data_IF_378827524319
#
_entry.id   IF_378827524319
#
_cell.length_a   1.000
_cell.length_b   1.000
_cell.length_c   1.000
_cell.angle_alpha   90.00
_cell.angle_beta   90.00
_cell.angle_gamma   90.00
#
_symmetry.space_group_name_H-M   'P 1'
#
loop_
_entity.id
_entity.type
_entity.pdbx_description
1 polymer ?
#
# COMPACT_ATOMS: atom_id res chain seq x y z
N UNK A 1 54.91 37.51 54.79
CA UNK A 1 55.74 36.96 55.82
C UNK A 1 55.35 35.16 55.90
N UNK A 2 56.57 34.54 55.04
CA UNK A 2 57.05 33.26 55.76
C UNK A 2 56.24 32.18 55.75
N UNK A 3 56.68 31.14 54.38
CA UNK A 3 57.79 30.36 54.40
C UNK A 3 56.97 28.91 55.19
N UNK A 4 56.76 27.55 54.39
CA UNK A 4 57.75 26.50 54.02
C UNK A 4 57.12 25.27 53.44
N UNK A 5 57.52 24.87 51.69
CA UNK A 5 58.54 24.32 51.43
C UNK A 5 57.77 22.61 52.06
N UNK A 6 57.73 22.09 50.88
CA UNK A 6 58.57 20.48 50.13
C UNK A 6 58.07 19.65 51.05
N UNK A 7 58.28 18.32 49.87
CA UNK A 7 58.29 17.00 50.14
C UNK A 7 57.32 15.85 50.28
N UNK A 8 56.66 15.22 49.71
CA UNK A 8 57.52 14.27 49.06
C UNK A 8 57.02 13.63 47.62
N UNK A 9 58.34 13.19 47.38
CA UNK A 9 58.21 12.03 45.92
C UNK A 9 58.40 10.67 46.47
N UNK A 10 57.54 10.19 45.33
CA UNK A 10 56.96 8.86 45.54
C UNK A 10 56.36 8.11 45.99
N UNK A 11 55.41 7.83 45.42
CA UNK A 11 54.44 6.20 45.19
C UNK A 11 53.55 6.30 43.85
N UNK A 12 53.61 6.39 42.51
CA UNK A 12 52.75 5.99 41.95
C UNK A 12 53.28 5.70 40.20
N UNK A 13 53.39 4.17 40.10
CA UNK A 13 53.88 3.70 39.36
C UNK A 13 52.99 1.82 39.38
N UNK A 14 51.86 1.74 39.17
CA UNK A 14 51.14 1.28 39.17
C UNK A 14 49.81 0.89 39.13
N UNK A 15 49.14 2.02 38.26
CA UNK A 15 47.50 1.94 37.83
C UNK A 15 47.35 2.78 36.17
N UNK A 16 48.01 2.42 35.32
CA UNK A 16 48.33 2.35 33.90
C UNK A 16 47.67 1.09 33.04
N UNK A 17 47.08 0.41 33.09
CA UNK A 17 46.28 -1.00 32.06
C UNK A 17 45.20 -1.19 32.59
N UNK A 18 44.13 -0.57 31.77
CA UNK A 18 42.71 -0.86 32.21
C UNK A 18 41.52 -0.20 31.57
N UNK A 19 42.11 0.77 30.41
CA UNK A 19 41.08 1.04 30.08
C UNK A 19 41.36 1.80 28.44
N UNK A 20 41.63 0.40 27.34
CA UNK A 20 41.48 0.51 25.98
C UNK A 20 40.40 -0.68 25.82
N UNK A 21 39.29 -0.93 26.20
CA UNK A 21 38.40 -1.97 25.32
C UNK A 21 36.74 -1.50 25.29
N UNK A 22 36.14 -0.38 24.75
CA UNK A 22 35.36 0.34 24.66
C UNK A 22 35.56 1.18 23.05
N UNK A 23 35.80 0.28 21.92
CA UNK A 23 35.17 0.48 20.56
C UNK A 23 34.25 -0.21 20.60
N UNK A 24 33.03 -0.13 21.13
CA UNK A 24 31.29 -0.40 20.26
C UNK A 24 31.35 -0.42 19.28
N UNK A 25 31.93 -1.20 18.45
CA UNK A 25 31.79 -1.63 16.52
C UNK A 25 29.71 -1.44 17.20
N UNK A 26 28.97 -1.19 16.22
CA UNK A 26 27.76 -1.12 16.14
C UNK A 26 27.81 -2.16 15.16
N UNK A 27 27.77 -3.69 15.48
CA UNK A 27 27.44 -4.54 14.63
C UNK A 27 26.28 -3.94 13.68
N UNK A 28 26.64 -4.07 12.56
CA UNK A 28 25.29 -4.22 11.27
C UNK A 28 24.19 -4.88 12.12
N UNK A 29 22.97 -4.98 11.90
CA UNK A 29 21.92 -5.88 11.80
C UNK A 29 22.05 -6.89 11.48
N UNK A 30 23.18 -7.51 10.23
CA UNK A 30 23.03 -8.50 9.03
C UNK A 30 23.43 -9.31 9.77
N UNK A 31 24.21 -9.54 11.30
CA UNK A 31 25.16 -10.83 11.78
C UNK A 31 24.66 -11.25 12.77
N UNK A 32 23.20 -10.61 13.28
CA UNK A 32 22.66 -11.45 14.47
C UNK A 32 22.40 -13.21 13.98
N UNK A 33 22.48 -13.75 15.00
CA UNK A 33 21.88 -15.07 14.90
C UNK A 33 20.30 -15.33 15.14
N UNK A 34 19.93 -16.29 14.19
CA UNK A 34 18.24 -15.81 14.18
C UNK A 34 17.99 -16.88 15.12
N UNK A 35 17.20 -16.40 15.78
CA UNK A 35 16.47 -17.55 17.04
C UNK A 35 15.37 -18.02 15.99
N UNK A 36 15.65 -20.02 16.56
CA UNK A 36 14.36 -20.55 15.69
C UNK A 36 13.84 -21.26 16.18
N UNK A 37 13.88 -20.85 17.61
CA UNK A 37 12.64 -21.74 18.36
C UNK A 37 12.06 -20.94 19.70
N UNK A 38 10.74 -20.68 19.85
CA UNK A 38 10.47 -19.61 20.94
C UNK A 38 10.06 -20.31 22.35
N UNK A 39 10.65 -20.53 23.19
CA UNK A 39 10.83 -21.29 24.65
C UNK A 39 9.92 -20.55 25.55
N UNK A 40 10.22 -18.98 25.48
CA UNK A 40 9.72 -18.16 26.95
C UNK A 40 8.48 -17.44 25.82
N UNK A 41 7.77 -16.87 27.00
CA UNK A 41 6.56 -15.94 26.47
C UNK A 41 7.23 -14.54 25.39
N UNK A 42 6.61 -14.42 24.29
CA UNK A 42 7.57 -13.11 23.59
C UNK A 42 6.21 -12.23 22.87
N UNK A 43 5.64 -11.17 23.43
CA UNK A 43 5.60 -10.04 23.06
C UNK A 43 5.75 -9.34 21.58
N UNK A 44 4.65 -9.03 20.89
CA UNK A 44 5.66 -8.45 19.31
C UNK A 44 4.04 -7.53 19.47
N UNK A 45 4.33 -6.31 18.68
CA UNK A 45 3.45 -5.31 18.26
C UNK A 45 3.15 -4.86 17.19
N UNK A 46 2.06 -4.84 16.65
CA UNK A 46 1.39 -4.82 14.93
C UNK A 46 0.48 -3.71 14.67
N UNK A 47 1.04 -2.70 13.92
CA UNK A 47 0.85 -0.62 13.55
C UNK A 47 -0.08 -1.43 12.21
N UNK A 48 -1.31 -1.43 12.25
CA UNK A 48 -2.16 -1.03 10.98
C UNK A 48 -3.31 -0.13 10.90
N UNK A 49 -3.93 -0.13 9.84
CA UNK A 49 -5.26 0.81 9.69
C UNK A 49 -6.22 0.11 9.08
N UNK A 50 -6.52 -1.27 9.12
CA UNK A 50 -7.75 -1.82 9.18
C UNK A 50 -9.04 -1.54 10.10
N UNK A 51 -9.94 -1.13 9.36
CA UNK A 51 -10.97 -0.52 10.48
C UNK A 51 -12.84 -1.81 9.48
N UNK A 52 -13.56 -1.86 10.70
CA UNK A 52 -14.74 -2.01 10.28
C UNK A 52 -14.64 -3.52 10.17
N UNK A 53 -15.16 -4.56 9.07
CA UNK A 53 -14.91 -5.77 8.64
C UNK A 53 -13.30 -6.49 8.60
N UNK A 54 -12.38 -5.26 7.79
CA UNK A 54 -11.35 -5.79 8.08
C UNK A 54 -10.49 -6.29 8.71
N UNK A 55 -10.78 -5.27 9.89
CA UNK A 55 -10.44 -5.07 11.34
C UNK A 55 -10.72 -6.62 11.70
N UNK A 56 -12.02 -6.78 11.89
CA UNK A 56 -12.76 -8.10 12.29
C UNK A 56 -11.68 -9.03 11.68
N UNK A 57 -11.41 -9.12 10.83
CA UNK A 57 -11.21 -10.08 9.67
C UNK A 57 -9.63 -10.49 10.44
N UNK A 58 -8.43 -9.53 10.57
CA UNK A 58 -7.00 -9.31 11.04
C UNK A 58 -7.36 -9.60 12.28
N UNK A 59 -8.73 -9.61 13.20
CA UNK A 59 -8.13 -9.89 14.78
C UNK A 59 -8.14 -11.21 15.00
N UNK A 60 -9.69 -12.21 13.68
CA UNK A 60 -9.62 -13.29 14.08
C UNK A 60 -8.61 -14.45 13.59
N UNK A 61 -8.07 -13.95 12.35
CA UNK A 61 -6.23 -14.41 11.93
C UNK A 61 -5.59 -14.15 13.00
N UNK A 62 -4.92 -13.03 13.76
CA UNK A 62 -4.74 -13.15 14.99
C UNK A 62 -4.83 -13.84 15.94
N UNK A 63 -6.12 -13.89 16.40
CA UNK A 63 -6.73 -14.94 17.59
C UNK A 63 -6.16 -16.13 17.16
N UNK A 64 -6.14 -16.75 15.65
CA UNK A 64 -6.30 -18.09 15.44
C UNK A 64 -4.76 -18.30 15.57
N UNK A 65 -3.83 -17.27 15.10
CA UNK A 65 -2.41 -17.12 15.15
C UNK A 65 -2.03 -17.61 16.60
N UNK A 66 -2.56 -17.00 17.88
CA UNK A 66 -1.88 -17.02 19.20
C UNK A 66 -2.52 -18.31 20.01
N UNK A 67 -3.71 -18.93 19.45
CA UNK A 67 -4.40 -20.21 19.70
C UNK A 67 -3.43 -21.50 19.22
N UNK A 68 -2.12 -21.51 17.74
CA UNK A 68 -1.60 -22.17 17.72
C UNK A 68 -0.04 -21.90 18.04
N UNK A 69 -0.01 -20.64 18.81
CA UNK A 69 1.32 -19.85 19.25
C UNK A 69 1.23 -19.62 20.53
N UNK A 70 1.33 -20.67 21.65
CA UNK A 70 1.32 -20.53 22.98
C UNK A 70 2.01 -19.06 23.51
N UNK A 71 2.92 -19.30 22.73
CA UNK A 71 4.65 -18.34 23.67
C UNK A 71 4.65 -17.41 22.91
N UNK A 72 3.44 -16.65 21.31
CA UNK A 72 3.32 -15.44 20.95
C UNK A 72 2.13 -14.95 21.76
N UNK A 73 2.46 -13.86 21.62
CA UNK A 73 1.60 -12.53 21.74
C UNK A 73 1.32 -11.85 20.96
N UNK A 74 0.49 -11.56 19.95
CA UNK A 74 0.05 -10.62 19.20
C UNK A 74 -0.66 -9.20 19.89
N UNK A 75 0.00 -7.73 19.76
CA UNK A 75 -0.90 -6.94 19.91
C UNK A 75 -1.12 -6.23 18.91
N UNK A 76 -2.55 -6.06 18.75
CA UNK A 76 -2.57 -4.96 16.96
C UNK A 76 -3.02 -3.65 17.64
N UNK A 77 -2.60 -2.41 17.16
CA UNK A 77 -2.43 -1.24 17.26
C UNK A 77 -3.06 -0.76 16.35
N UNK A 78 -4.41 -0.32 16.07
CA UNK A 78 -5.12 0.42 15.13
C UNK A 78 -4.81 2.03 14.91
N UNK A 79 -4.33 2.37 13.98
CA UNK A 79 -3.57 3.52 13.86
C UNK A 79 -5.42 4.72 12.92
N UNK A 80 -5.91 4.10 12.97
CA UNK A 80 -7.43 4.60 12.08
C UNK A 80 -7.23 4.62 10.71
N UNK A 81 -6.66 5.29 10.01
CA UNK A 81 -5.91 5.05 8.36
C UNK A 81 -4.79 5.68 8.04
N UNK A 82 -5.09 5.33 6.57
CA UNK A 82 -3.69 5.39 5.75
C UNK A 82 -2.77 6.55 6.51
N UNK A 83 -3.00 7.68 6.25
CA UNK A 83 -2.09 9.02 6.08
C UNK A 83 -2.21 8.57 7.56
N UNK A 84 -2.74 8.72 8.65
CA UNK A 84 -2.03 8.36 10.34
C UNK A 84 -1.36 7.21 10.20
N UNK A 85 -1.25 6.10 9.85
CA UNK A 85 -0.38 5.29 10.58
C UNK A 85 0.92 5.57 9.18
N UNK A 86 0.96 6.35 8.05
CA UNK A 86 2.27 6.93 7.71
C UNK A 86 2.61 8.09 8.58
N UNK A 87 1.91 8.85 8.89
CA UNK A 87 2.50 10.35 9.27
C UNK A 87 3.12 10.00 10.98
N UNK A 88 2.58 8.67 11.66
CA UNK A 88 2.70 7.97 12.82
C UNK A 88 4.35 7.02 12.55
N UNK A 89 4.20 6.38 11.41
CA UNK A 89 5.58 6.03 11.06
C UNK A 89 7.05 7.03 11.08
N UNK A 90 6.39 8.02 10.22
CA UNK A 90 7.73 8.77 9.90
C UNK A 90 7.69 9.46 10.99
N UNK A 91 6.94 9.80 12.05
CA UNK A 91 7.37 10.95 13.18
C UNK A 91 8.52 10.00 14.26
N UNK A 92 7.67 8.15 13.96
CA UNK A 92 8.49 7.66 15.20
C UNK A 92 9.50 7.22 14.83
N UNK A 93 10.70 7.29 13.36
CA UNK A 93 11.87 6.96 12.93
C UNK A 93 12.92 7.88 13.87
N UNK A 94 12.02 8.74 14.36
CA UNK A 94 13.22 9.79 14.92
C UNK A 94 14.03 9.21 16.19
N UNK A 95 12.85 8.62 17.11
CA UNK A 95 12.94 7.66 18.07
C UNK A 95 13.00 6.07 17.68
N UNK A 96 13.69 5.43 17.08
CA UNK A 96 13.43 3.85 16.32
C UNK A 96 13.23 3.40 17.65
N UNK A 97 13.24 3.21 19.18
CA UNK A 97 13.25 2.46 20.12
C UNK A 97 11.46 2.08 20.41
N UNK A 98 10.74 3.13 19.80
CA UNK A 98 9.64 3.04 20.50
C UNK A 98 8.63 3.03 18.88
N UNK A 99 9.41 2.49 17.88
CA UNK A 99 8.67 1.27 16.63
C UNK A 99 8.10 0.32 17.29
N UNK A 100 6.72 0.13 16.39
CA UNK A 100 6.47 -1.53 16.41
C UNK A 100 7.61 -2.56 16.33
N UNK A 101 7.07 -3.89 16.23
CA UNK A 101 7.53 -5.26 15.67
C UNK A 101 7.35 -4.78 14.41
N UNK A 102 6.16 -4.91 14.00
CA UNK A 102 5.71 -4.71 12.53
C UNK A 102 4.89 -3.70 12.44
N UNK A 103 4.90 -3.67 11.02
CA UNK A 103 3.92 -2.53 10.54
C UNK A 103 3.32 -2.90 9.31
N UNK A 104 2.27 -2.44 9.03
CA UNK A 104 1.62 -2.70 7.13
C UNK A 104 2.20 -1.16 6.60
N UNK A 105 2.64 -0.87 5.45
CA UNK A 105 2.92 0.13 4.75
C UNK A 105 3.07 0.02 3.17
N UNK A 106 2.48 1.04 2.70
CA UNK A 106 3.25 1.10 1.17
C UNK A 106 4.64 0.70 1.03
N UNK A 107 5.23 0.24 0.04
CA UNK A 107 6.96 0.33 0.01
C UNK A 107 7.23 1.40 -0.13
N UNK A 108 6.95 2.68 -0.89
CA UNK A 108 7.41 4.31 -0.83
C UNK A 108 7.69 5.05 0.40
N UNK A 109 6.58 4.40 1.41
CA UNK A 109 6.68 5.26 2.44
C UNK A 109 8.10 4.52 3.40
N UNK A 110 8.45 3.66 2.94
CA UNK A 110 9.53 2.96 3.67
C UNK A 110 11.06 3.28 3.26
N UNK A 111 11.05 4.24 2.19
CA UNK A 111 12.84 4.48 1.77
C UNK A 111 13.14 5.01 2.51
N UNK A 112 13.17 6.05 3.29
CA UNK A 112 13.63 6.37 4.54
C UNK A 112 14.29 5.45 5.57
N UNK A 113 13.19 4.59 5.98
CA UNK A 113 13.60 3.64 7.07
C UNK A 113 14.66 2.95 6.23
N UNK A 114 14.35 2.53 5.28
CA UNK A 114 15.26 1.56 4.55
C UNK A 114 16.92 2.11 4.61
N UNK A 115 16.84 3.53 3.86
CA UNK A 115 17.92 4.21 4.07
C UNK A 115 18.65 3.93 5.74
N UNK A 116 18.29 4.92 6.42
CA UNK A 116 18.40 4.54 8.37
C UNK A 116 18.93 2.78 8.88
N UNK A 117 18.11 2.32 7.85
CA UNK A 117 19.04 0.56 8.19
C UNK A 117 17.83 0.36 9.37
N UNK A 118 16.76 0.84 9.44
CA UNK A 118 15.92 0.41 10.81
C UNK A 118 14.64 -0.19 10.16
N UNK A 119 14.79 -1.30 9.03
CA UNK A 119 14.04 -2.43 8.55
C UNK A 119 14.71 -3.66 8.60
N UNK A 120 14.23 -4.98 8.72
CA UNK A 120 15.12 -5.90 8.62
C UNK A 120 14.98 -6.88 8.01
N UNK A 121 15.97 -7.26 6.72
CA UNK A 121 15.74 -7.87 5.34
C UNK A 121 15.58 -9.49 6.22
N UNK A 122 14.18 -9.71 5.47
CA UNK A 122 13.08 -11.01 5.97
C UNK A 122 14.39 -12.22 4.97
N UNK A 123 15.04 -11.75 3.85
CA UNK A 123 15.79 -12.69 3.08
C UNK A 123 16.53 -13.77 3.70
N UNK A 124 16.51 -13.94 5.60
CA UNK A 124 17.95 -14.81 6.07
C UNK A 124 16.99 -15.51 6.43
N UNK A 125 15.85 -14.66 6.91
CA UNK A 125 14.52 -15.82 7.57
C UNK A 125 13.82 -16.31 6.73
N UNK A 126 13.35 -16.02 5.87
CA UNK A 126 12.55 -16.43 4.40
C UNK A 126 13.45 -17.76 3.94
N UNK A 127 15.17 -18.26 3.90
CA UNK A 127 15.71 -18.84 3.28
C UNK A 127 16.52 -19.82 4.82
N UNK A 128 15.98 -19.58 6.14
CA UNK A 128 16.22 -20.86 6.85
C UNK A 128 16.02 -22.03 6.70
N UNK A 129 17.15 -22.56 7.19
CA UNK A 129 16.95 -24.15 6.92
C UNK A 129 15.61 -24.98 7.93
N UNK A 130 14.94 -23.98 8.81
CA UNK A 130 14.37 -24.31 10.27
C UNK A 130 13.34 -23.65 10.45
N UNK A 131 13.31 -22.29 9.92
CA UNK A 131 11.86 -21.46 10.23
C UNK A 131 11.88 -21.02 8.69
N UNK A 132 12.67 -21.08 7.68
CA UNK A 132 12.12 -20.46 6.79
C UNK A 132 10.11 -20.81 6.06
N UNK A 133 10.72 -19.77 5.05
CA UNK A 133 9.43 -20.10 3.81
C UNK A 133 9.21 -20.69 2.81
N UNK A 134 9.10 -21.72 2.81
CA UNK A 134 8.39 -22.15 1.47
C UNK A 134 7.93 -21.87 0.42
N UNK A 135 6.53 -21.06 0.94
CA UNK A 135 5.40 -20.46 0.22
C UNK A 135 5.74 -19.36 0.29
N UNK A 136 6.95 -19.14 0.30
CA UNK A 136 7.31 -17.31 -0.33
C UNK A 136 7.40 -16.93 -1.61
N UNK A 137 8.26 -17.66 -2.11
CA UNK A 137 7.80 -18.08 -4.14
C UNK A 137 6.62 -18.74 -4.62
N UNK A 138 5.02 -18.89 -3.44
CA UNK A 138 3.72 -19.09 -4.31
C UNK A 138 3.46 -17.43 -4.27
N UNK A 139 3.81 -16.37 -3.36
CA UNK A 139 3.28 -14.98 -3.51
C UNK A 139 3.85 -14.70 -5.03
N UNK A 140 2.33 -14.16 -5.71
CA UNK A 140 2.83 -13.49 -7.11
C UNK A 140 3.84 -12.64 -7.51
N UNK A 141 4.43 -12.96 -8.44
CA UNK A 141 6.15 -12.03 -8.55
C UNK A 141 5.49 -10.46 -8.36
N UNK A 142 4.74 -10.20 -9.04
CA UNK A 142 4.58 -8.51 -9.44
C UNK A 142 4.26 -7.96 -7.94
N UNK A 143 3.31 -9.02 -6.66
CA UNK A 143 3.28 -8.39 -5.44
C UNK A 143 4.63 -8.01 -4.82
N UNK A 144 5.57 -8.94 -5.05
CA UNK A 144 6.86 -9.21 -4.16
C UNK A 144 7.80 -7.57 -4.89
N UNK A 145 7.89 -7.21 -6.25
CA UNK A 145 8.54 -6.34 -6.79
C UNK A 145 8.67 -5.10 -5.94
N UNK A 146 7.85 -5.12 -5.24
CA UNK A 146 8.07 -3.38 -4.47
C UNK A 146 8.68 -3.74 -3.45
N UNK A 147 8.80 -4.75 -2.36
CA UNK A 147 9.16 -5.01 -1.49
C UNK A 147 11.25 -5.62 -1.42
N UNK A 148 11.01 -5.88 -2.55
CA UNK A 148 12.61 -6.48 -2.67
C UNK A 148 13.37 -5.36 -3.66
N UNK A 149 14.48 -4.81 -2.61
CA UNK A 149 15.36 -4.12 -2.89
C UNK A 149 16.61 -4.37 -2.65
N UNK A 150 17.51 -3.87 -4.07
CA UNK A 150 18.96 -4.07 -3.76
C UNK A 150 19.06 -5.64 -3.42
N UNK A 151 18.29 -6.81 -3.30
CA UNK A 151 18.70 -8.03 -3.30
C UNK A 151 18.21 -8.47 -1.55
N UNK A 152 17.82 -7.50 -1.50
CA UNK A 152 16.86 -7.96 0.02
C UNK A 152 15.36 -7.74 -0.02
N UNK A 153 15.06 -8.53 1.00
CA UNK A 153 13.15 -8.40 1.24
C UNK A 153 12.79 -7.38 2.31
N UNK A 154 12.41 -6.20 2.31
CA UNK A 154 12.04 -5.51 3.37
C UNK A 154 10.88 -5.86 3.76
N UNK A 155 10.19 -6.36 2.89
CA UNK A 155 8.34 -6.77 3.27
C UNK A 155 7.98 -7.94 2.81
N UNK A 156 6.57 -8.02 3.39
CA UNK A 156 6.19 -9.19 3.30
C UNK A 156 4.65 -8.96 2.43
N UNK A 157 4.26 -9.39 1.33
CA UNK A 157 2.86 -8.76 0.59
C UNK A 157 1.95 -9.54 1.26
N UNK A 158 1.18 -8.55 1.51
CA UNK A 158 -0.20 -9.01 2.78
C UNK A 158 -1.56 -8.64 1.67
N UNK A 159 -1.96 -7.59 1.89
CA UNK A 159 -3.04 -7.00 1.73
C UNK A 159 -3.42 -6.26 0.43
N UNK A 160 -2.87 -7.28 -0.49
CA UNK A 160 -2.85 -6.36 -1.91
C UNK A 160 -4.34 -6.02 -2.72
N UNK A 161 -3.99 -4.82 -3.49
CA UNK A 161 -5.26 -4.52 -4.05
C UNK A 161 -4.83 -3.93 -5.37
N UNK A 162 -5.87 -3.56 -6.21
CA UNK A 162 -5.87 -2.63 -7.42
C UNK A 162 -7.28 -2.23 -7.55
N UNK A 163 -7.21 -1.32 -8.49
CA UNK A 163 -8.07 -0.57 -9.42
C UNK A 163 -8.95 -1.51 -10.33
N UNK A 164 -10.17 -1.01 -9.72
CA UNK A 164 -11.43 -1.93 -10.63
C UNK A 164 -12.36 -1.37 -11.23
N UNK A 165 -13.40 -1.00 -12.07
CA UNK A 165 -14.43 -0.45 -12.71
C UNK A 165 -15.95 -1.84 -11.76
N UNK A 166 -16.42 -0.45 -10.64
CA UNK A 166 -17.66 -1.21 -10.03
C UNK A 166 -18.45 -0.36 -11.12
N UNK A 167 -19.63 -1.17 -11.48
CA UNK A 167 -20.76 -0.41 -12.50
C UNK A 167 -22.30 -0.93 -11.44
N UNK A 168 -23.58 -0.07 -11.97
CA UNK A 168 -24.34 -0.80 -11.63
C UNK A 168 -25.34 -1.72 -12.88
N UNK A 169 -24.79 -3.11 -12.59
CA UNK A 169 -25.58 -3.76 -13.77
C UNK A 169 -26.59 -3.64 -14.06
N UNK A 170 -27.75 -3.60 -13.48
CA UNK A 170 -28.68 -3.23 -13.58
C UNK A 170 -29.20 -2.08 -14.55
N UNK A 171 -28.46 -1.55 -14.50
CA UNK A 171 -28.73 0.42 -15.15
C UNK A 171 -28.04 -0.74 -16.94
N UNK A 172 -26.97 -1.15 -16.77
CA UNK A 172 -26.01 -1.74 -17.97
C UNK A 172 -26.81 -2.36 -18.63
N UNK A 173 -27.55 -3.41 -18.24
CA UNK A 173 -28.72 -4.28 -18.99
C UNK A 173 -29.53 -3.26 -19.73
N UNK A 174 -30.17 -2.53 -18.80
CA UNK A 174 -31.34 -1.99 -19.36
C UNK A 174 -30.82 -1.14 -20.60
N UNK A 175 -29.72 -0.17 -21.05
CA UNK A 175 -28.97 0.60 -21.68
C UNK A 175 -28.67 -0.48 -22.52
N UNK A 176 -28.19 -1.79 -22.53
CA UNK A 176 -27.72 -2.35 -23.30
C UNK A 176 -26.07 -2.08 -23.68
N UNK A 177 -25.66 -1.61 -22.39
CA UNK A 177 -24.12 -1.73 -22.51
C UNK A 177 -23.38 -2.28 -21.98
N UNK A 178 -22.07 -2.74 -22.84
CA UNK A 178 -20.98 -3.44 -22.05
C UNK A 178 -20.11 -2.62 -20.95
N UNK A 179 -19.27 -3.45 -20.22
CA UNK A 179 -17.85 -2.77 -19.46
C UNK A 179 -17.14 -2.17 -20.06
N UNK A 180 -16.59 -1.11 -20.16
CA UNK A 180 -15.75 -0.63 -21.15
C UNK A 180 -14.23 -1.59 -20.58
N UNK A 181 -13.42 -1.43 -22.00
CA UNK A 181 -12.28 -2.05 -21.67
C UNK A 181 -11.26 -0.71 -21.67
N UNK A 182 -11.45 0.32 -22.30
CA UNK A 182 -10.29 1.08 -22.85
C UNK A 182 -10.72 2.72 -22.35
N UNK A 183 -9.95 3.49 -21.89
CA UNK A 183 -10.75 4.93 -21.70
C UNK A 183 -11.37 5.62 -22.27
N UNK A 184 -10.74 5.19 -23.98
CA UNK A 184 -12.33 5.89 -25.12
C UNK A 184 -13.61 5.02 -24.87
N UNK A 185 -13.42 3.90 -24.38
CA UNK A 185 -14.84 3.39 -24.23
C UNK A 185 -15.61 3.87 -22.64
N UNK A 186 -14.67 4.05 -21.94
CA UNK A 186 -14.90 4.24 -20.72
C UNK A 186 -15.66 5.60 -20.59
N UNK A 187 -15.20 6.84 -21.68
CA UNK A 187 -15.66 7.96 -21.65
C UNK A 187 -17.03 8.14 -22.66
N UNK A 188 -17.07 7.03 -23.71
CA UNK A 188 -18.39 6.89 -24.22
C UNK A 188 -19.58 6.32 -23.61
N UNK A 189 -18.90 5.33 -23.11
CA UNK A 189 -20.42 4.74 -22.10
C UNK A 189 -20.68 5.67 -20.76
N UNK A 190 -19.74 6.31 -20.24
CA UNK A 190 -20.27 7.43 -19.21
C UNK A 190 -21.18 8.60 -19.96
N UNK A 191 -20.60 9.01 -21.01
CA UNK A 191 -21.68 9.89 -21.80
C UNK A 191 -22.88 9.19 -22.33
N UNK A 192 -23.05 7.97 -22.85
CA UNK A 192 -24.49 7.41 -22.87
C UNK A 192 -24.99 7.46 -21.37
N UNK A 193 -24.33 7.05 -20.51
CA UNK A 193 -25.28 7.01 -19.12
C UNK A 193 -25.71 8.43 -18.69
N UNK A 194 -25.08 9.54 -19.05
CA UNK A 194 -25.41 10.55 -19.07
C UNK A 194 -27.00 11.62 -19.89
N UNK A 195 -26.34 10.95 -21.09
CA UNK A 195 -27.40 11.43 -22.06
C UNK A 195 -28.76 10.66 -21.98
N UNK A 196 -28.59 9.35 -21.76
CA UNK A 196 -30.07 8.92 -21.50
C UNK A 196 -30.56 8.71 -20.14
N UNK A 197 -29.99 8.94 -19.21
CA UNK A 197 -30.34 9.12 -17.78
C UNK A 197 -30.41 10.32 -16.91
N UNK A 198 -29.34 11.31 -17.49
CA UNK A 198 -29.86 12.83 -16.74
C UNK A 198 -28.24 12.32 -15.26
N UNK A 199 -28.13 11.68 -15.23
CA UNK A 199 -26.84 11.65 -14.18
C UNK A 199 -25.54 10.97 -14.54
N UNK A 200 -24.50 11.41 -13.54
CA UNK A 200 -23.33 11.02 -14.03
C UNK A 200 -23.18 10.03 -14.22
N UNK A 201 -22.26 10.02 -15.23
CA UNK A 201 -21.52 8.58 -16.24
C UNK A 201 -20.62 7.88 -15.44
N UNK A 202 -20.06 8.35 -14.80
CA UNK A 202 -18.75 8.00 -14.08
C UNK A 202 -17.58 8.77 -13.78
N UNK A 203 -16.79 8.43 -12.50
CA UNK A 203 -15.66 8.90 -12.01
C UNK A 203 -14.52 8.19 -11.37
N UNK A 204 -13.27 8.77 -10.73
CA UNK A 204 -12.22 7.61 -10.60
C UNK A 204 -12.34 7.97 -8.71
N UNK A 205 -12.20 7.26 -7.94
CA UNK A 205 -12.35 7.39 -6.41
C UNK A 205 -10.48 8.17 -6.41
N UNK A 206 -9.49 7.67 -7.37
CA UNK A 206 -8.52 8.40 -6.98
C UNK A 206 -7.36 9.28 -8.05
N UNK A 207 -7.31 10.16 -7.80
CA UNK A 207 -6.94 11.60 -9.21
C UNK A 207 -5.68 11.22 -9.21
N UNK A 208 -4.35 10.54 -8.10
CA UNK A 208 -2.89 10.32 -8.32
C UNK A 208 -3.00 9.08 -8.54
N UNK A 209 -3.44 7.93 -8.92
CA UNK A 209 -3.93 6.93 -9.12
C UNK A 209 -4.36 6.84 -11.04
N UNK A 210 -5.10 8.13 -11.01
CA UNK A 210 -5.58 7.85 -12.62
C UNK A 210 -4.68 8.67 -13.29
N UNK A 211 -4.18 9.70 -12.94
CA UNK A 211 -3.06 10.48 -13.53
C UNK A 211 -1.63 9.66 -13.92
N UNK A 212 -1.32 9.01 -12.85
CA UNK A 212 0.32 8.02 -12.93
C UNK A 212 -0.48 6.96 -13.99
N UNK A 213 -1.18 6.05 -13.72
CA UNK A 213 -2.00 5.41 -14.50
C UNK A 213 -2.13 5.47 -16.02
N UNK A 214 -2.76 6.52 -16.02
CA UNK A 214 -2.92 7.21 -17.54
C UNK A 214 -1.52 7.54 -18.38
N UNK A 215 -0.61 8.33 -17.36
CA UNK A 215 1.00 8.30 -17.89
C UNK A 215 1.61 7.11 -18.06
N UNK A 216 1.56 6.09 -17.32
CA UNK A 216 1.87 4.97 -17.48
C UNK A 216 1.48 3.68 -18.91
N UNK A 217 0.29 4.04 -19.00
CA UNK A 217 -0.15 3.68 -20.36
C UNK A 217 -0.28 4.57 -21.55
N UNK A 218 0.32 5.78 -21.63
CA UNK A 218 0.86 6.73 -22.99
C UNK A 218 2.69 6.34 -22.66
N UNK A 219 3.08 5.22 -22.00
CA UNK A 219 4.56 4.67 -22.06
C UNK A 219 5.66 5.83 -21.66
N UNK A 220 4.60 6.29 -19.83
CA UNK A 220 5.45 7.30 -19.11
C UNK A 220 5.18 6.85 -17.65
N UNK A 221 6.71 6.54 -17.46
CA UNK A 221 6.73 5.86 -15.88
C UNK A 221 6.65 7.64 -14.89
N UNK A 222 5.66 7.26 -14.07
CA UNK A 222 6.12 8.27 -12.98
C UNK A 222 7.49 8.13 -12.01
N UNK A 223 8.20 9.50 -11.95
CA UNK A 223 9.38 9.48 -11.71
C UNK A 223 10.16 10.78 -11.34
N UNK A 224 11.35 11.32 -10.75
CA UNK A 224 12.00 12.13 -10.83
C UNK A 224 12.36 12.78 -11.72
N UNK A 225 12.18 11.83 -13.14
CA UNK A 225 12.65 12.42 -14.55
C UNK A 225 11.29 12.95 -15.42
N UNK A 226 10.10 12.30 -15.14
CA UNK A 226 8.63 12.82 -15.31
C UNK A 226 8.79 13.87 -15.76
N UNK A 227 8.51 14.64 -16.97
CA UNK A 227 8.04 15.88 -17.59
C UNK A 227 6.64 16.11 -17.15
N UNK A 228 6.21 16.54 -16.38
CA UNK A 228 5.01 16.89 -16.25
C UNK A 228 3.87 17.56 -16.76
N UNK A 229 4.79 18.06 -18.01
CA UNK A 229 4.33 19.34 -18.45
C UNK A 229 4.45 18.88 -20.10
N UNK A 230 4.27 17.72 -20.34
CA UNK A 230 4.50 17.03 -21.87
C UNK A 230 3.22 16.83 -22.19
N UNK A 231 3.13 16.42 -23.59
CA UNK A 231 1.61 16.27 -23.82
C UNK A 231 1.10 15.45 -23.52
N UNK A 232 1.44 14.24 -23.02
CA UNK A 232 0.41 13.00 -22.36
C UNK A 232 0.35 13.28 -20.68
N UNK A 233 1.00 14.34 -20.23
CA UNK A 233 0.46 15.10 -19.12
C UNK A 233 -0.63 15.88 -19.27
N UNK A 234 -0.67 16.58 -20.66
CA UNK A 234 -1.53 17.47 -20.64
C UNK A 234 -3.04 16.47 -21.24
N UNK A 235 -2.45 15.42 -22.32
CA UNK A 235 -3.72 14.86 -22.52
C UNK A 235 -4.55 13.93 -21.40
N UNK A 236 -3.60 13.61 -20.27
CA UNK A 236 -4.51 12.88 -19.35
C UNK A 236 -5.56 13.91 -18.23
N UNK A 237 -4.99 15.16 -17.57
CA UNK A 237 -5.63 16.38 -17.20
C UNK A 237 -6.86 16.37 -18.19
N UNK A 238 -6.70 16.82 -19.62
CA UNK A 238 -7.42 17.03 -20.71
C UNK A 238 -8.81 16.20 -20.74
N UNK A 239 -8.62 14.57 -20.76
CA UNK A 239 -9.15 13.64 -20.74
C UNK A 239 -10.75 13.89 -19.89
N UNK A 240 -9.79 14.07 -18.14
CA UNK A 240 -10.82 13.92 -16.83
C UNK A 240 -11.53 15.29 -16.94
N UNK A 241 -10.99 16.21 -17.34
CA UNK A 241 -11.45 17.77 -17.56
C UNK A 241 -12.80 17.83 -18.33
N UNK A 242 -12.56 17.43 -19.70
CA UNK A 242 -13.31 17.54 -20.73
C UNK A 242 -14.80 16.50 -20.09
N UNK A 243 -14.49 15.76 -19.69
CA UNK A 243 -15.64 15.10 -18.85
C UNK A 243 -16.24 15.61 -17.66
N UNK A 244 -15.70 16.21 -17.32
CA UNK A 244 -16.43 17.31 -15.78
C UNK A 244 -16.97 18.44 -17.04
N UNK A 245 -16.74 18.79 -18.34
CA UNK A 245 -16.92 20.03 -18.65
C UNK A 245 -18.38 19.28 -19.15
N UNK A 246 -18.35 18.58 -19.75
CA UNK A 246 -19.42 18.03 -20.78
C UNK A 246 -20.76 16.89 -19.50
N UNK A 247 -20.50 16.85 -18.34
CA UNK A 247 -20.98 16.57 -17.24
C UNK A 247 -21.01 15.10 -17.26
N UNK A 248 -20.03 14.26 -17.90
CA UNK A 248 -20.28 12.71 -17.58
C UNK A 248 -19.18 12.61 -16.88
N UNK A 249 -18.46 12.93 -16.32
CA UNK A 249 -17.32 12.80 -15.41
C UNK A 249 -17.79 13.91 -14.16
N UNK A 250 -17.34 13.27 -12.75
CA UNK A 250 -17.06 13.81 -11.44
C UNK A 250 -16.03 12.96 -10.68
N UNK A 251 -15.78 13.84 -10.02
CA UNK A 251 -14.31 13.82 -8.80
C UNK A 251 -15.47 13.33 -7.79
N UNK A 252 -14.71 12.39 -6.77
CA UNK A 252 -15.16 12.09 -5.20
C UNK A 252 -15.26 13.37 -4.28
N UNK A 253 -14.13 14.77 -4.04
CA UNK A 253 -14.57 15.38 -3.56
C UNK A 253 -14.69 15.39 -1.98
N UNK A 254 -15.62 15.97 -1.76
CA UNK A 254 -15.83 15.99 -0.29
C UNK A 254 -16.71 14.26 -0.01
N UNK A 255 -16.87 13.52 -0.69
CA UNK A 255 -17.31 12.73 -0.43
C UNK A 255 -16.46 11.60 -0.65
N UNK A 256 -15.31 11.63 -0.40
CA UNK A 256 -13.98 11.31 0.07
C UNK A 256 -14.05 10.02 -0.69
N UNK A 257 -14.94 9.05 -1.27
CA UNK A 257 -14.82 7.91 -1.79
C UNK A 257 -16.83 8.32 -3.09
N UNK A 258 -16.73 7.31 -4.20
CA UNK A 258 -17.89 7.45 -5.24
C UNK A 258 -18.18 6.07 -4.57
N UNK A 259 -18.28 5.33 -3.71
CA UNK A 259 -19.11 4.31 -3.58
C UNK A 259 -20.65 4.68 -2.91
N UNK A 260 -20.45 5.97 -2.22
CA UNK A 260 -21.47 6.73 -1.55
C UNK A 260 -22.52 7.02 -2.60
N UNK A 261 -22.33 7.58 -3.64
CA UNK A 261 -22.81 8.40 -4.66
C UNK A 261 -23.45 7.41 -5.78
N UNK A 262 -22.24 6.14 -5.89
CA UNK A 262 -22.56 5.10 -6.61
C UNK A 262 -23.99 4.44 -5.94
N UNK A 263 -24.09 4.19 -4.62
CA UNK A 263 -25.05 3.58 -4.61
C UNK A 263 -26.40 4.77 -3.75
N UNK A 264 -26.06 5.53 -4.10
CA UNK A 264 -27.51 6.48 -4.77
C UNK A 264 -28.01 6.62 -5.33
N UNK A 265 -27.46 6.20 -6.59
CA UNK A 265 -27.47 6.01 -8.15
C UNK A 265 -27.56 7.36 -8.96
N UNK A 266 -26.06 8.14 -8.00
CA UNK A 266 -26.05 9.46 -8.64
C UNK A 266 -25.05 9.32 -9.64
N UNK A 267 -24.20 7.80 -10.26
CA UNK A 267 -23.58 8.02 -11.38
C UNK A 267 -23.81 6.44 -11.84
N UNK A 268 -23.35 6.58 -12.73
CA UNK A 268 -23.39 4.40 -13.25
C UNK A 268 -22.03 4.16 -12.95
N UNK A 269 -21.51 4.34 -12.81
CA UNK A 269 -20.36 3.48 -12.77
C UNK A 269 -19.04 4.04 -11.81
N UNK A 270 -17.60 3.70 -11.35
CA UNK A 270 -16.70 4.08 -11.39
C UNK A 270 -15.30 2.97 -11.29
N UNK A 271 -14.19 3.91 -10.78
CA UNK A 271 -13.42 3.02 -10.90
C UNK A 271 -12.82 3.37 -9.15
N UNK A 272 -12.33 2.48 -8.57
CA UNK A 272 -11.70 2.60 -7.17
C UNK A 272 -11.51 1.06 -6.83
N UNK A 273 -10.86 1.04 -5.37
CA UNK A 273 -10.36 0.03 -5.48
C UNK A 273 -10.80 -1.84 -5.41
N UNK A 274 -10.62 -2.87 -5.94
CA UNK A 274 -11.15 -3.92 -5.10
C UNK A 274 -11.68 -4.03 -3.96
N UNK A 275 -10.65 -4.08 -3.22
CA UNK A 275 -10.93 -4.02 -1.60
C UNK A 275 -11.90 -3.09 -1.01
N UNK A 276 -12.46 -2.66 -1.60
CA UNK A 276 -14.02 -1.86 -1.77
C UNK A 276 -15.12 -2.74 -1.44
N UNK A 277 -15.31 -3.96 -2.18
CA UNK A 277 -16.17 -4.82 -2.38
C UNK A 277 -17.00 -4.86 -0.83
N UNK A 278 -16.69 -5.49 0.33
CA UNK A 278 -17.70 -5.00 1.62
C UNK A 278 -18.52 -3.97 0.99
N UNK A 279 -17.74 -2.67 1.34
CA UNK A 279 -18.30 -1.53 1.19
C UNK A 279 -19.13 -1.38 0.45
N UNK A 280 -18.70 -1.65 -0.85
CA UNK A 280 -19.61 -1.05 -1.53
C UNK A 280 -21.17 -2.46 -1.95
N UNK A 281 -21.09 -3.69 -1.45
CA UNK A 281 -22.29 -4.33 -1.25
C UNK A 281 -23.03 -3.81 0.20
N UNK A 282 -22.56 -3.15 0.79
CA UNK A 282 -22.85 -2.89 1.96
C UNK A 282 -23.84 -1.48 1.82
N UNK A 283 -23.34 -0.36 0.75
CA UNK A 283 -23.95 0.59 0.41
C UNK A 283 -25.00 0.66 -0.24
N UNK A 284 -24.93 -0.68 -1.54
CA UNK A 284 -25.81 -0.78 -2.33
C UNK A 284 -27.52 -1.20 -1.64
N UNK A 285 -26.77 -2.27 -1.11
CA UNK A 285 -28.02 -2.95 0.35
C UNK A 285 -29.01 -3.41 -0.96
N UNK A 286 -28.31 -4.35 -2.16
CA UNK A 286 -29.96 -5.09 -3.06
C UNK A 286 -30.95 -4.03 -3.68
N UNK A 287 -30.08 -2.63 -3.72
CA UNK A 287 -30.70 -1.40 -4.81
C UNK A 287 -30.42 -1.95 -6.21
N UNK A 288 -29.52 -2.31 -6.34
CA UNK A 288 -29.57 -2.73 -8.18
C UNK A 288 -28.25 -4.01 -7.71
N UNK A 289 -28.16 -4.73 -8.68
CA UNK A 289 -27.24 -5.76 -9.57
C UNK A 289 -25.73 -5.25 -9.63
N UNK A 290 -24.96 -5.32 -9.03
CA UNK A 290 -23.29 -4.63 -8.71
C UNK A 290 -22.78 -5.51 -9.58
N UNK A 291 -21.90 -5.04 -10.92
CA UNK A 291 -20.96 -5.29 -11.57
C UNK A 291 -19.68 -5.36 -11.30
N UNK A 292 -18.50 -5.67 -11.25
CA UNK A 292 -17.28 -5.78 -11.04
C UNK A 292 -16.36 -5.96 -12.94
N UNK A 293 -15.22 -5.11 -13.59
CA UNK A 293 -14.77 -5.32 -14.55
C UNK A 293 -13.14 -4.99 -14.48
N UNK A 294 -12.39 -5.40 -14.78
CA UNK A 294 -11.21 -4.81 -14.54
C UNK A 294 -11.10 -3.57 -15.33
N UNK A 295 -9.66 -2.86 -14.62
CA UNK A 295 -9.94 -1.55 -15.06
C UNK A 295 -9.34 -1.22 -16.28
N UNK A 296 -10.35 -0.12 -17.54
CA UNK A 296 -10.21 -0.15 -18.62
C UNK A 296 -9.27 0.46 -19.12
N UNK A 297 -7.19 -0.33 -19.00
CA UNK A 297 -6.61 -0.38 -19.90
C UNK A 297 -5.70 -1.44 -19.32
N UNK A 298 -4.42 -1.30 -20.12
CA UNK A 298 -3.36 -2.41 -20.38
C UNK A 298 -2.89 -2.13 -18.81
N UNK A 299 -2.14 -1.29 -18.37
CA UNK A 299 -1.71 -1.21 -17.00
C UNK A 299 -2.20 -0.32 -16.19
N UNK A 300 -2.33 -1.11 -14.72
CA UNK A 300 -2.98 -0.63 -13.81
C UNK A 300 -1.89 -0.19 -12.92
N UNK A 301 -2.45 0.42 -11.90
CA UNK A 301 -1.35 0.61 -10.18
C UNK A 301 -2.14 -0.62 -9.38
N UNK A 302 -0.71 -1.39 -9.04
CA UNK A 302 -0.60 -2.40 -7.99
C UNK A 302 -0.91 -1.35 -6.64
N UNK A 303 -1.69 -1.54 -5.26
CA UNK A 303 -2.01 -0.88 -4.09
C UNK A 303 -2.10 -1.99 -3.56
N UNK A 304 -2.41 -1.30 -1.85
CA UNK A 304 -2.46 -2.52 -0.95
C UNK A 304 -1.25 -2.55 -0.27
N UNK A 305 -1.06 -2.81 0.98
CA UNK A 305 0.54 -2.76 1.82
C UNK A 305 1.38 -4.11 1.83
N UNK A 306 2.28 -3.73 2.11
CA UNK A 306 3.28 -4.94 2.42
C UNK A 306 3.33 -5.14 4.47
N UNK A 307 3.85 -5.99 4.89
CA UNK A 307 4.09 -5.79 6.38
C UNK A 307 5.76 -5.92 6.55
N UNK A 308 5.35 -5.07 7.12
CA UNK A 308 7.77 -4.49 7.11
C UNK A 308 8.24 -4.98 8.76
N UNK A 309 9.35 -5.43 8.84
CA UNK A 309 9.61 -5.50 10.75
C UNK A 309 10.48 -4.78 10.85
N UNK A 310 10.40 -4.08 12.00
CA UNK A 310 11.67 -2.93 12.30
C UNK A 310 12.66 -3.89 13.66
N UNK A 311 14.49 -3.04 12.65
CA UNK A 311 15.10 -3.65 13.32
C UNK A 311 15.21 -3.24 14.87
N UNK A 312 14.74 -2.53 15.88
CA UNK A 312 14.82 -2.40 17.04
C UNK A 312 14.05 -3.79 18.34
N UNK A 313 13.38 -4.54 17.15
CA UNK A 313 13.20 -5.68 17.76
C UNK A 313 13.80 -6.78 18.26
N UNK A 314 13.83 -6.94 19.46
CA UNK A 314 14.53 -8.58 19.44
C UNK A 314 15.07 -9.63 19.05
N UNK A 315 15.91 -10.00 18.81
CA UNK A 315 15.58 -12.01 18.38
C UNK A 315 14.73 -12.72 18.15
N UNK A 316 14.18 -12.67 19.55
CA UNK A 316 13.00 -13.29 19.56
C UNK A 316 11.76 -12.72 19.03
N UNK A 317 11.57 -11.49 19.09
CA UNK A 317 10.38 -11.06 18.53
C UNK A 317 10.59 -11.11 17.06
N UNK A 318 11.47 -10.75 16.30
CA UNK A 318 12.09 -11.09 15.36
C UNK A 318 11.38 -12.48 14.46
N UNK A 319 12.06 -13.56 15.38
CA UNK A 319 11.60 -14.60 15.02
C UNK A 319 9.80 -15.19 15.09
N UNK A 320 9.29 -14.73 16.02
CA UNK A 320 7.97 -14.47 16.54
C UNK A 320 7.21 -13.39 15.69
N UNK A 321 7.68 -12.18 15.15
CA UNK A 321 6.96 -11.47 13.75
C UNK A 321 6.81 -12.48 12.58
N UNK A 322 8.07 -12.96 12.22
CA UNK A 322 8.39 -13.67 10.88
C UNK A 322 7.27 -15.14 10.79
N UNK A 323 7.32 -15.56 12.16
CA UNK A 323 5.97 -16.69 11.89
C UNK A 323 4.83 -16.04 11.76
N UNK A 324 4.34 -14.97 12.48
CA UNK A 324 3.12 -14.51 12.40
C UNK A 324 3.24 -13.88 10.72
N UNK A 325 4.05 -13.14 10.11
CA UNK A 325 3.97 -13.34 8.43
C UNK A 325 3.74 -14.11 8.02
N UNK A 326 4.58 -15.58 7.97
CA UNK A 326 4.24 -16.76 7.28
C UNK A 326 2.60 -17.06 7.54
N UNK A 327 2.30 -17.26 8.53
CA UNK A 327 0.92 -17.43 8.76
C UNK A 327 0.10 -16.71 8.10
N UNK A 328 -0.07 -15.28 8.23
CA UNK A 328 -0.90 -14.40 7.39
C UNK A 328 -1.05 -14.67 5.65
N UNK A 329 0.23 -15.47 5.55
CA UNK A 329 0.27 -15.40 3.95
C UNK A 329 0.23 -16.88 3.44
N UNK A 330 -0.31 -17.64 4.72
CA UNK A 330 -0.59 -19.21 4.54
C UNK A 330 -1.47 -19.25 3.39
N UNK A 331 -1.60 -19.98 2.10
CA UNK A 331 -2.71 -20.38 1.02
C UNK A 331 -4.57 -19.81 1.52
N UNK A 332 -3.84 -20.44 2.86
CA UNK A 332 -5.57 -21.13 3.45
C UNK A 332 -6.14 -19.77 4.38
N UNK A 333 -5.42 -18.82 5.13
CA UNK A 333 -5.36 -17.48 5.49
C UNK A 333 -5.49 -16.50 4.41
N UNK A 334 -4.63 -16.33 3.49
CA UNK A 334 -5.23 -15.34 2.32
C UNK A 334 -6.12 -15.80 1.46
N UNK A 335 -6.49 -16.94 1.37
CA UNK A 335 -8.25 -17.52 1.13
C UNK A 335 -9.52 -16.80 1.96
N UNK A 336 -8.85 -16.67 2.90
CA UNK A 336 -10.10 -15.98 3.88
C UNK A 336 -9.91 -14.57 3.83
N UNK A 337 -8.32 -14.25 4.18
CA UNK A 337 -8.29 -12.38 3.98
C UNK A 337 -9.17 -12.03 2.37
N UNK A 338 -8.56 -12.66 1.43
CA UNK A 338 -9.56 -12.44 0.12
C UNK A 338 -11.28 -12.37 0.00
N UNK A 339 -11.63 -13.40 0.57
CA UNK A 339 -13.21 -13.78 0.85
C UNK A 339 -13.84 -12.59 1.98
N UNK A 340 -13.07 -12.67 3.19
CA UNK A 340 -13.66 -11.55 3.78
C UNK A 340 -13.71 -10.10 3.45
N UNK A 341 -12.65 -9.70 2.72
CA UNK A 341 -11.72 -8.54 2.76
C UNK A 341 -12.23 -7.58 1.33
N UNK A 342 -12.41 -8.84 -0.06
CA UNK A 342 -12.14 -8.12 -1.21
C UNK A 342 -10.48 -7.56 -1.56
N UNK A 343 -10.07 -8.15 -0.82
CA UNK A 343 -8.14 -8.00 -1.45
C UNK A 343 -7.85 -9.12 -2.05
N UNK A 344 -6.83 -8.56 -3.04
CA UNK A 344 -6.41 -9.89 -3.42
C UNK A 344 -5.91 -10.93 -3.47
N UNK A 345 -5.82 -12.30 -3.02
CA UNK A 345 -4.71 -12.95 -2.14
C UNK A 345 -3.73 -12.80 -2.95
N UNK A 346 -2.55 -12.73 -2.25
CA UNK A 346 -1.15 -12.78 -2.19
C UNK A 346 -0.87 -14.28 -2.82
N UNK A 347 -0.90 -15.27 -3.10
CA UNK A 347 -0.59 -16.29 -3.20
C UNK A 347 -1.22 -17.08 -4.30
N UNK A 348 -0.60 -17.35 -5.35
CA UNK A 348 -0.85 -18.49 -6.62
C UNK A 348 -2.24 -19.33 -6.31
N UNK A 349 -1.71 -19.93 -5.79
CA UNK A 349 -2.28 -21.03 -5.04
C UNK A 349 -4.11 -20.74 -4.63
N UNK A 350 -4.32 -19.63 -3.22
CA UNK A 350 -4.78 -19.09 -2.72
C UNK A 350 -5.55 -18.42 -4.13
N UNK A 351 -5.25 -17.75 -5.19
CA UNK A 351 -6.21 -17.68 -6.12
C UNK A 351 -6.79 -18.51 -7.02
N UNK A 352 -6.13 -19.60 -7.04
CA UNK A 352 -6.42 -20.73 -7.74
C UNK A 352 -7.58 -21.74 -6.74
N UNK A 353 -7.52 -21.32 -5.67
CA UNK A 353 -8.60 -22.44 -4.36
C UNK A 353 -10.02 -22.00 -5.17
N UNK A 354 -10.64 -23.45 -4.78
CA UNK A 354 -12.09 -23.66 -5.24
C UNK A 354 -12.76 -22.96 -4.23
N UNK A 355 -11.86 -22.69 -3.01
CA UNK A 355 -12.71 -21.99 -1.57
C UNK A 355 -13.26 -20.73 -2.35
N UNK A 356 -11.87 -19.88 -2.94
CA UNK A 356 -11.56 -18.05 -3.24
C UNK A 356 -12.94 -18.14 -4.45
N UNK A 357 -13.00 -18.99 -5.59
CA UNK A 357 -13.34 -18.89 -6.73
C UNK A 357 -14.78 -18.68 -6.51
N UNK A 358 -15.19 -19.85 -5.93
CA UNK A 358 -16.71 -20.24 -5.79
C UNK A 358 -17.12 -19.42 -4.00
N UNK A 359 -16.52 -18.46 -3.87
CA UNK A 359 -16.88 -17.57 -2.43
C UNK A 359 -17.84 -16.67 -2.38
N UNK A 360 -18.94 -16.41 -3.39
CA UNK A 360 -19.49 -14.94 -4.02
C UNK A 360 -19.17 -13.81 -3.94
N UNK A 361 -17.34 -14.00 -4.11
CA UNK A 361 -16.79 -12.45 -4.20
C UNK A 361 -17.45 -11.95 -5.55
N UNK A 362 -17.41 -10.80 -6.02
CA UNK A 362 -17.64 -10.26 -7.20
C UNK A 362 -16.17 -10.08 -7.55
N UNK A 363 -15.18 -10.00 -7.12
CA UNK A 363 -14.01 -9.79 -7.81
C UNK A 363 -13.47 -10.98 -7.70
N UNK A 364 -13.52 -12.27 -7.37
CA UNK A 364 -13.24 -13.87 -7.75
C UNK A 364 -13.49 -13.60 -8.82
N UNK A 365 -14.40 -13.72 -10.04
CA UNK A 365 -14.52 -13.96 -11.14
C UNK A 365 -13.79 -12.79 -12.00
N UNK A 366 -13.20 -11.84 -11.63
CA UNK A 366 -12.42 -11.48 -12.85
C UNK A 366 -10.95 -11.15 -12.65
N UNK A 367 -10.89 -11.92 -11.42
CA UNK A 367 -9.18 -12.10 -10.89
C UNK A 367 -8.31 -12.18 -12.00
N UNK A 368 -8.52 -12.90 -13.05
CA UNK A 368 -8.02 -13.35 -13.89
C UNK A 368 -7.57 -12.41 -15.13
N UNK A 369 -8.55 -11.60 -15.34
CA UNK A 369 -8.66 -10.37 -16.17
C UNK A 369 -7.95 -9.22 -15.46
N UNK A 370 -7.73 -9.33 -14.30
CA UNK A 370 -6.95 -8.19 -13.29
C UNK A 370 -5.60 -8.59 -13.21
N UNK A 371 -5.25 -9.88 -12.70
CA UNK A 371 -3.94 -10.22 -12.79
C UNK A 371 -3.16 -10.30 -14.14
N UNK A 372 -4.11 -10.26 -15.53
CA UNK A 372 -3.36 -10.75 -16.69
C UNK A 372 -2.81 -9.06 -16.87
N UNK A 373 -3.19 -8.03 -16.29
CA UNK A 373 -3.12 -6.70 -16.25
C UNK A 373 -1.28 -6.42 -15.97
N UNK A 374 -0.66 -5.83 -16.26
CA UNK A 374 0.54 -4.95 -16.40
C UNK A 374 0.42 -4.22 -14.65
N UNK A 375 0.37 -5.29 -14.20
CA UNK A 375 0.20 -4.28 -12.62
C UNK A 375 2.08 -3.83 -12.47
N UNK A 376 1.82 -2.57 -12.02
CA UNK A 376 3.01 -1.46 -11.63
C UNK A 376 3.03 -0.83 -10.31
N UNK A 377 3.88 -0.12 -9.47
CA UNK A 377 3.70 0.63 -8.79
C UNK A 377 4.63 1.41 -9.30
N UNK A 378 4.51 2.74 -8.80
CA UNK A 378 5.89 3.81 -8.76
C UNK A 378 6.91 3.15 -7.95
N UNK A 379 8.19 4.27 -9.04
CA UNK A 379 9.51 3.80 -8.28
C UNK A 379 9.71 3.74 -6.91
N UNK A 380 10.26 2.97 -6.08
CA UNK A 380 10.76 3.23 -4.63
C UNK A 380 11.82 3.94 -4.27
N UNK A 381 11.42 5.71 -4.62
CA UNK A 381 12.67 6.70 -4.30
C UNK A 381 12.08 7.23 -3.21
N UNK A 382 13.18 8.08 -3.12
CA UNK A 382 13.37 9.68 -2.09
C UNK A 382 12.43 10.43 -3.26
N UNK A 383 11.63 11.33 -2.17
CA UNK A 383 10.37 12.33 -2.98
C UNK A 383 9.40 11.96 -4.41
N UNK A 384 9.07 10.46 -4.24
CA UNK A 384 8.34 9.75 -5.31
C UNK A 384 7.06 10.02 -4.25
N UNK A 385 6.94 9.20 -3.21
CA UNK A 385 5.38 9.62 -2.37
C UNK A 385 5.21 10.89 -2.27
N UNK A 386 5.80 11.85 -2.28
CA UNK A 386 5.62 13.37 -1.92
C UNK A 386 5.01 13.55 -3.74
N UNK A 387 5.74 13.57 -4.92
CA UNK A 387 5.55 14.12 -5.82
C UNK A 387 3.92 13.35 -5.87
N UNK A 388 3.75 12.25 -5.75
CA UNK A 388 2.58 11.16 -6.25
C UNK A 388 1.33 11.78 -5.39
N UNK A 389 2.03 12.06 -4.11
CA UNK A 389 0.38 12.93 -3.65
C UNK A 389 0.03 14.54 -3.43
N UNK A 390 1.19 15.11 -4.47
CA UNK A 390 0.75 16.87 -5.04
C UNK A 390 0.20 16.28 -6.21
N UNK A 391 0.33 15.00 -6.91
CA UNK A 391 -0.25 15.09 -8.12
C UNK A 391 -1.58 14.91 -8.08
N UNK A 392 -2.20 14.50 -7.14
CA UNK A 392 -3.91 14.69 -6.81
C UNK A 392 -4.15 16.09 -6.36
N UNK A 393 -3.82 16.80 -5.91
CA UNK A 393 -3.76 18.29 -5.48
C UNK A 393 -3.70 18.96 -6.76
N UNK A 394 -2.77 19.01 -7.63
CA UNK A 394 -2.95 19.47 -8.94
C UNK A 394 -3.98 19.34 -9.59
N UNK A 395 -4.23 17.75 -9.51
CA UNK A 395 -5.45 17.07 -10.38
C UNK A 395 -7.03 17.80 -9.95
N UNK A 396 -7.15 17.90 -8.49
CA UNK A 396 -8.49 18.44 -7.72
C UNK A 396 -8.14 19.81 -8.20
N UNK A 397 -7.35 20.69 -8.47
CA UNK A 397 -7.20 22.13 -8.48
C UNK A 397 -7.40 22.27 -10.66
N UNK A 398 -6.96 22.03 -11.10
CA UNK A 398 -7.59 21.90 -12.60
C UNK A 398 -8.63 21.36 -12.43
N UNK A 399 -9.44 20.27 -12.06
CA UNK A 399 -11.27 20.24 -11.90
C UNK A 399 -11.92 20.76 -11.41
N UNK A 400 -11.81 21.26 -10.20
CA UNK A 400 -12.68 21.81 -9.56
C UNK A 400 -13.27 23.58 -10.54
N UNK A 401 -12.04 23.92 -11.58
CA UNK A 401 -12.82 24.97 -12.31
C UNK A 401 -12.85 24.71 -14.06
N UNK A 402 -13.91 24.50 -14.83
CA UNK A 402 -14.47 23.86 -16.10
C UNK A 402 -13.32 24.69 -16.82
N UNK A 403 -12.69 25.84 -16.81
CA UNK A 403 -12.22 26.56 -17.79
C UNK A 403 -10.68 26.80 -17.03
N UNK A 404 -10.23 25.71 -16.15
CA UNK A 404 -8.83 25.76 -15.70
C UNK A 404 -7.79 25.47 -17.17
N UNK A 405 -6.91 26.12 -16.40
CA UNK A 405 -5.58 26.69 -17.74
C UNK A 405 -4.81 25.30 -17.36
N UNK A 406 -4.96 24.46 -18.10
CA UNK A 406 -4.24 22.83 -17.74
C UNK A 406 -2.51 22.99 -17.60
N UNK A 407 -2.14 23.84 -18.49
CA UNK A 407 -0.86 23.88 -18.65
C UNK A 407 0.04 25.07 -17.83
N UNK A 408 -0.74 26.20 -17.69
CA UNK A 408 -0.53 26.57 -16.25
C UNK A 408 -0.25 26.09 -15.20
N UNK A 409 -1.07 25.18 -14.92
CA UNK A 409 -0.72 24.55 -13.84
C UNK A 409 0.20 23.10 -13.87
N UNK A 410 -0.38 22.44 -14.92
CA UNK A 410 1.15 21.83 -14.84
C UNK A 410 2.63 22.35 -14.52
N UNK A 411 3.14 23.26 -15.29
CA UNK A 411 3.90 24.11 -15.13
C UNK A 411 4.33 24.56 -13.24
N UNK A 412 2.99 25.07 -12.64
CA UNK A 412 3.03 25.06 -11.38
C UNK A 412 3.59 23.79 -10.66
N UNK A 413 3.02 22.83 -11.09
CA UNK A 413 3.52 21.59 -10.45
C UNK A 413 4.50 21.26 -10.94
N UNK A 414 5.30 21.55 -12.20
CA UNK A 414 6.87 21.36 -12.23
C UNK A 414 7.63 21.65 -10.94
N UNK A 415 7.23 23.25 -11.00
CA UNK A 415 7.84 24.13 -10.12
C UNK A 415 7.93 23.17 -8.76
N UNK A 416 6.72 22.46 -7.95
CA UNK A 416 6.73 21.75 -7.11
C UNK A 416 7.58 21.06 -6.60
N UNK A 417 7.44 19.99 -7.59
CA UNK A 417 8.46 18.85 -8.46
C UNK A 417 10.17 19.05 -7.76
N UNK A 418 10.13 20.18 -8.64
CA UNK A 418 11.77 20.83 -8.51
C UNK A 418 12.04 21.14 -6.82
N UNK A 419 11.15 21.74 -5.95
CA UNK A 419 11.49 21.54 -4.48
C UNK A 419 11.63 20.14 -4.09
N UNK A 420 10.47 19.65 -4.22
CA UNK A 420 10.24 17.78 -3.64
C UNK A 420 11.78 17.38 -4.40
N UNK A 421 12.42 17.10 -5.04
CA UNK A 421 13.55 16.38 -5.51
C UNK A 421 14.77 16.80 -5.50
N UNK A 422 15.28 18.47 -4.54
CA UNK A 422 16.19 18.78 -4.49
C UNK A 422 16.55 18.78 -2.79
#
# INVERSE_FOLDING_TARGET
MKFKKLTSLALSAALMTGLMTGCGSTKSASNEEIVTEITEPVEITFWHAMNGDLEKTLQNLTDKFMESNENIKVTLQNQSSYPDLQQKITATTASPKDLPTLTQAYPHWMVNAMQDELLVDLKPYIENETIGDENYTNILEGFRTGSEVDGKVYGMPFNKSTEVIWYNKTLFDELGLEAPTTFEEFAQVSKTITEKKGIVGAGFDSLNNFYTTYLKNKGVDFNSETDVTSAESVEAAKYYLDGIKDGYFRIAGTDNYLSGPFAAEQLGMYVGSNAGESFVKQAVDGKFEIGVAPYPAESVMQQGTDLYMFSNATAEQRTAAFEFLKFLTSTENQVTWGVETGYIPATQDAIASEDYTNSGSLVAPILSGVTSKNLFINKVAQGVDSAYNESKVVMEDILSDKNSDVKAKLEAYKNTLMGIYE
#
